data_IF_942453893644
#
_entry.id   IF_942453893644
#
_cell.length_a   1.000
_cell.length_b   1.000
_cell.length_c   1.000
_cell.angle_alpha   90.00
_cell.angle_beta   90.00
_cell.angle_gamma   90.00
#
_symmetry.space_group_name_H-M   'P 1'
#
loop_
_entity.id
_entity.type
_entity.pdbx_description
1 polymer ?
#
# COMPACT_ATOMS: atom_id res chain seq x y z
N UNK A 1 -47.74 -18.33 44.30
CA UNK A 1 -47.21 -18.59 42.73
C UNK A 1 -46.56 -17.10 42.32
N UNK A 2 -47.71 -15.56 42.14
CA UNK A 2 -47.13 -14.78 41.36
C UNK A 2 -45.91 -13.97 41.87
N UNK A 3 -45.70 -14.67 43.48
CA UNK A 3 -44.35 -13.61 43.72
C UNK A 3 -43.14 -14.35 43.41
N UNK A 4 -43.42 -15.95 43.35
CA UNK A 4 -41.97 -16.57 42.99
C UNK A 4 -41.96 -16.12 41.36
N UNK A 5 -42.40 -16.19 40.60
CA UNK A 5 -42.16 -15.61 38.99
C UNK A 5 -41.81 -14.22 39.00
N UNK A 6 -42.27 -13.44 39.74
CA UNK A 6 -41.38 -12.03 39.97
C UNK A 6 -39.75 -12.52 40.36
N UNK A 7 -39.47 -12.88 41.56
CA UNK A 7 -38.34 -13.26 41.66
C UNK A 7 -37.21 -14.05 40.62
N UNK A 8 -37.69 -15.30 40.08
CA UNK A 8 -37.45 -15.76 38.85
C UNK A 8 -37.28 -14.65 37.65
N UNK A 9 -37.95 -13.75 37.53
CA UNK A 9 -37.99 -12.85 36.36
C UNK A 9 -37.20 -12.35 36.83
N UNK A 10 -36.46 -11.44 38.35
CA UNK A 10 -35.58 -10.45 38.52
C UNK A 10 -34.05 -11.20 38.33
N UNK A 11 -34.17 -12.59 39.27
CA UNK A 11 -33.19 -12.98 38.72
C UNK A 11 -32.55 -13.64 37.23
N UNK A 12 -33.50 -13.65 36.06
CA UNK A 12 -33.45 -14.22 34.87
C UNK A 12 -32.78 -12.56 34.24
N UNK A 13 -32.85 -11.54 34.84
CA UNK A 13 -32.79 -10.02 34.20
C UNK A 13 -31.54 -9.62 34.97
N UNK A 14 -31.00 -9.98 36.37
CA UNK A 14 -29.59 -9.63 36.57
C UNK A 14 -28.46 -10.75 35.61
N UNK A 15 -29.10 -12.10 35.70
CA UNK A 15 -28.07 -13.27 34.34
C UNK A 15 -27.83 -12.40 33.08
N UNK A 16 -28.67 -11.53 32.50
CA UNK A 16 -28.01 -10.40 31.50
C UNK A 16 -27.33 -9.40 31.35
N UNK A 17 -27.19 -8.79 32.91
CA UNK A 17 -26.35 -7.76 32.89
C UNK A 17 -24.64 -8.64 33.10
N UNK A 18 -24.65 -9.97 33.68
CA UNK A 18 -22.98 -10.92 34.03
C UNK A 18 -22.68 -10.73 32.72
N UNK A 19 -22.91 -10.72 31.04
CA UNK A 19 -22.62 -11.28 29.89
C UNK A 19 -21.53 -9.60 29.05
N UNK A 20 -21.11 -9.32 30.05
CA UNK A 20 -20.34 -7.79 29.95
C UNK A 20 -19.09 -8.52 29.25
N UNK A 21 -19.08 -8.31 27.96
CA UNK A 21 -18.38 -8.94 26.72
C UNK A 21 -17.14 -8.42 27.20
N UNK A 22 -16.11 -9.33 27.48
CA UNK A 22 -14.63 -8.84 27.84
C UNK A 22 -13.88 -7.86 26.63
N UNK A 23 -13.92 -6.82 26.43
CA UNK A 23 -13.24 -6.36 25.36
C UNK A 23 -11.96 -6.56 25.46
N UNK A 24 -11.23 -8.12 25.17
CA UNK A 24 -10.07 -8.32 24.78
C UNK A 24 -9.81 -8.08 23.12
N UNK A 25 -10.23 -7.31 22.50
CA UNK A 25 -10.14 -7.07 20.91
C UNK A 25 -8.62 -6.90 20.43
N UNK A 26 -7.89 -6.84 21.18
CA UNK A 26 -6.31 -7.18 21.10
C UNK A 26 -5.52 -8.29 21.09
N UNK A 27 -5.95 -8.82 20.05
CA UNK A 27 -4.84 -9.81 19.31
C UNK A 27 -3.55 -9.61 19.23
N UNK A 28 -2.99 -9.14 20.29
CA UNK A 28 -1.24 -9.37 19.95
C UNK A 28 -1.12 -10.59 19.26
N UNK A 29 -0.39 -10.20 17.66
CA UNK A 29 -0.06 -11.32 17.01
C UNK A 29 1.34 -11.50 17.67
N UNK A 30 1.72 -11.27 18.47
CA UNK A 30 3.16 -11.34 18.96
C UNK A 30 4.13 -11.09 18.29
N UNK A 31 5.57 -10.93 18.09
CA UNK A 31 6.39 -10.70 17.93
C UNK A 31 6.74 -10.90 16.53
N UNK A 32 6.62 -10.58 15.49
CA UNK A 32 6.49 -10.89 13.80
C UNK A 32 8.23 -10.45 13.62
N UNK A 33 8.21 -12.08 13.18
CA UNK A 33 10.04 -12.03 12.82
C UNK A 33 9.88 -11.15 11.51
N UNK A 34 10.61 -10.60 11.05
CA UNK A 34 10.35 -9.07 9.55
C UNK A 34 11.46 -10.27 8.59
N UNK A 35 12.53 -11.29 9.03
CA UNK A 35 12.79 -12.26 7.97
C UNK A 35 12.25 -12.61 7.40
N UNK A 36 12.80 -12.67 5.98
CA UNK A 36 12.08 -13.41 4.58
C UNK A 36 13.18 -13.47 4.27
N UNK A 37 13.64 -15.47 4.37
CA UNK A 37 14.25 -16.60 3.33
C UNK A 37 13.67 -16.90 2.59
N UNK A 38 14.05 -15.65 1.59
CA UNK A 38 14.60 -15.60 -0.22
C UNK A 38 14.38 -14.16 -0.65
N UNK A 39 14.35 -13.64 -2.06
CA UNK A 39 14.23 -12.52 -2.45
C UNK A 39 13.33 -11.54 -2.47
N UNK A 40 13.02 -10.29 -2.87
CA UNK A 40 12.01 -9.73 -2.86
C UNK A 40 11.29 -10.14 -3.91
N UNK A 41 11.06 -10.41 -4.90
CA UNK A 41 10.33 -11.83 -5.57
C UNK A 41 9.88 -12.66 -5.45
N UNK A 42 10.65 -13.66 -4.53
CA UNK A 42 10.23 -15.06 -4.13
C UNK A 42 9.48 -14.84 -3.22
N UNK A 43 9.27 -13.16 -2.13
CA UNK A 43 8.23 -12.95 -1.66
C UNK A 43 6.67 -12.75 -2.30
N UNK A 44 6.99 -11.94 -3.23
CA UNK A 44 5.55 -11.59 -3.88
C UNK A 44 5.15 -13.31 -4.39
N UNK A 45 5.76 -14.21 -5.29
CA UNK A 45 5.02 -15.32 -5.78
C UNK A 45 4.52 -16.05 -4.31
N UNK A 46 5.54 -15.84 -3.20
CA UNK A 46 4.76 -17.03 -1.87
C UNK A 46 3.39 -16.31 -1.29
N UNK A 47 3.23 -15.12 -1.69
CA UNK A 47 1.91 -14.29 -0.99
C UNK A 47 1.05 -13.98 -2.45
N UNK A 48 0.63 -15.22 -3.38
CA UNK A 48 -0.29 -14.54 -4.47
C UNK A 48 -1.81 -14.18 -3.91
N UNK A 49 -2.25 -14.16 -2.44
CA UNK A 49 -3.66 -13.39 -2.26
C UNK A 49 -3.53 -12.12 -2.56
N UNK A 50 -1.92 -11.87 -2.34
CA UNK A 50 -1.81 -9.93 -2.34
C UNK A 50 -1.12 -9.63 -3.50
N UNK A 51 -0.76 -10.63 -4.20
CA UNK A 51 0.89 -10.35 -5.31
C UNK A 51 1.05 -10.60 -6.23
N UNK A 52 -0.11 -11.79 -6.75
CA UNK A 52 0.13 -12.78 -7.87
C UNK A 52 -0.25 -12.10 -9.63
N UNK A 53 -1.34 -11.10 -8.72
CA UNK A 53 -1.04 -9.74 -10.19
C UNK A 53 0.30 -9.52 -10.64
N UNK A 54 0.44 -8.76 -8.98
CA UNK A 54 2.08 -7.65 -9.28
C UNK A 54 2.79 -8.93 -9.31
N UNK A 55 3.01 -10.09 -9.47
CA UNK A 55 3.97 -10.47 -9.81
C UNK A 55 3.85 -10.58 -11.38
N UNK A 56 3.32 -11.48 -11.91
CA UNK A 56 2.58 -11.43 -13.39
C UNK A 56 3.45 -9.67 -13.71
N UNK A 57 2.79 -8.72 -13.53
CA UNK A 57 3.36 -6.93 -13.94
C UNK A 57 4.84 -6.98 -13.98
N UNK A 58 5.22 -7.62 -12.47
CA UNK A 58 6.51 -7.59 -12.35
C UNK A 58 7.27 -8.48 -13.60
N UNK A 59 7.01 -9.55 -13.72
CA UNK A 59 7.53 -10.54 -15.16
C UNK A 59 7.43 -9.27 -16.72
N UNK A 60 6.56 -8.87 -17.24
CA UNK A 60 5.95 -8.65 -18.31
C UNK A 60 6.72 -7.43 -18.30
N UNK A 61 6.87 -6.27 -16.84
CA UNK A 61 7.90 -5.67 -17.25
C UNK A 61 9.69 -5.06 -17.28
N UNK A 62 10.07 -6.80 -17.56
CA UNK A 62 10.71 -6.77 -17.59
C UNK A 62 11.92 -6.41 -16.09
N UNK A 63 11.09 -6.29 -15.12
CA UNK A 63 11.85 -6.24 -13.56
C UNK A 63 11.86 -7.29 -12.73
N UNK A 64 11.34 -8.37 -13.03
CA UNK A 64 12.18 -9.64 -12.05
C UNK A 64 13.87 -9.88 -11.63
N UNK A 65 14.53 -9.47 -12.61
CA UNK A 65 16.03 -9.37 -11.71
C UNK A 65 16.81 -8.00 -11.28
N UNK A 66 15.72 -7.03 -11.57
CA UNK A 66 15.70 -6.24 -10.34
C UNK A 66 15.44 -6.56 -8.91
N UNK A 67 14.28 -7.20 -8.94
CA UNK A 67 13.49 -7.67 -7.63
C UNK A 67 14.38 -8.90 -6.76
N UNK A 68 15.08 -9.70 -7.54
CA UNK A 68 15.79 -10.89 -7.53
C UNK A 68 17.27 -10.61 -7.29
N UNK A 69 17.35 -9.73 -7.54
CA UNK A 69 19.22 -9.39 -7.52
C UNK A 69 19.78 -8.44 -6.87
N UNK A 70 18.90 -7.09 -7.15
CA UNK A 70 19.07 -6.07 -6.67
C UNK A 70 18.72 -5.49 -5.36
N UNK A 71 20.20 -4.75 -4.43
CA UNK A 71 19.77 -4.27 -3.44
C UNK A 71 18.88 -2.99 -3.51
N UNK A 72 17.62 -3.46 -3.70
CA UNK A 72 16.39 -2.51 -3.23
C UNK A 72 15.58 -2.53 -2.21
N UNK A 73 14.72 -1.17 -1.89
CA UNK A 73 13.36 -0.98 -1.35
C UNK A 73 11.92 -0.78 -2.03
N UNK A 74 11.50 -2.06 -2.28
CA UNK A 74 9.90 -2.10 -3.01
C UNK A 74 9.23 -1.48 -2.18
N UNK A 75 8.48 -0.94 -2.52
CA UNK A 75 6.83 -0.20 -1.77
C UNK A 75 5.98 -0.69 -2.85
N UNK A 76 5.90 -2.01 -2.30
CA UNK A 76 4.50 -3.10 -3.21
C UNK A 76 3.06 -2.80 -3.33
N UNK A 77 2.51 -2.27 -4.38
CA UNK A 77 1.45 -1.96 -4.82
C UNK A 77 0.63 -3.19 -4.62
N UNK A 78 -0.56 -3.96 -4.40
CA UNK A 78 -1.35 -4.61 -3.96
C UNK A 78 -2.15 -5.25 -5.64
N UNK A 79 -2.54 -6.72 -5.51
CA UNK A 79 -3.27 -6.90 -6.83
C UNK A 79 -4.37 -5.67 -7.21
N UNK A 80 -5.55 -5.59 -5.65
CA UNK A 80 -6.52 -4.68 -6.33
C UNK A 80 -5.76 -3.34 -6.52
N UNK A 81 -4.66 -2.96 -6.35
CA UNK A 81 -4.48 -1.48 -6.81
C UNK A 81 -4.07 -2.40 -8.26
N UNK A 82 -3.79 -2.72 -9.00
CA UNK A 82 -3.44 -2.86 -10.57
C UNK A 82 -4.95 -3.14 -11.48
N UNK A 83 -5.83 -4.08 -10.36
CA UNK A 83 -7.03 -4.32 -10.96
C UNK A 83 -7.47 -2.96 -11.55
N UNK A 84 -7.65 -2.52 -10.49
CA UNK A 84 -8.32 -1.10 -10.19
C UNK A 84 -7.75 -0.35 -11.81
N UNK A 85 -6.65 -0.21 -11.70
CA UNK A 85 -5.92 0.84 -12.98
C UNK A 85 -6.56 -0.01 -14.55
N UNK A 86 -6.25 -1.59 -14.24
CA UNK A 86 -6.89 -2.10 -16.00
C UNK A 86 -8.83 -1.84 -15.92
N UNK A 87 -9.47 -1.87 -14.93
CA UNK A 87 -10.90 -1.37 -14.98
C UNK A 87 -10.95 -0.17 -15.09
N UNK A 88 -10.39 0.63 -14.78
CA UNK A 88 -10.76 2.18 -15.42
C UNK A 88 -10.33 2.46 -16.59
N UNK A 89 -9.04 1.64 -17.02
CA UNK A 89 -8.53 1.55 -18.55
C UNK A 89 -10.02 0.87 -19.35
N UNK A 90 -10.25 -0.04 -18.73
CA UNK A 90 -11.30 -0.84 -19.09
C UNK A 90 -12.83 -0.22 -19.57
N UNK A 91 -13.22 0.97 -18.56
CA UNK A 91 -14.29 1.56 -18.39
C UNK A 91 -14.26 3.02 -19.11
N UNK A 92 -12.88 3.82 -19.39
CA UNK A 92 -13.14 4.06 -20.44
C UNK A 92 -12.89 4.10 -22.14
N UNK A 93 -12.13 2.93 -22.36
CA UNK A 93 -12.44 2.21 -23.65
C UNK A 93 -13.71 2.11 -23.89
N UNK A 94 -14.71 1.34 -22.94
CA UNK A 94 -16.27 0.78 -23.11
C UNK A 94 -16.86 2.24 -23.69
N UNK A 95 -16.80 3.57 -22.96
CA UNK A 95 -17.71 4.49 -23.32
C UNK A 95 -16.85 5.09 -24.36
N UNK A 96 -15.66 4.83 -25.20
CA UNK A 96 -15.58 4.73 -26.32
C UNK A 96 -15.53 3.80 -27.77
N UNK A 97 -16.33 3.31 -27.35
CA UNK A 97 -16.84 2.19 -28.11
C UNK A 97 -15.86 1.22 -28.45
N UNK A 98 -14.95 0.84 -27.95
CA UNK A 98 -13.65 -0.34 -27.70
C UNK A 98 -13.57 -1.24 -27.27
N UNK A 99 -12.98 -2.19 -27.72
CA UNK A 99 -12.64 -3.74 -26.85
C UNK A 99 -11.91 -3.44 -25.85
N UNK A 100 -12.53 -4.08 -24.40
CA UNK A 100 -11.45 -4.51 -23.54
C UNK A 100 -10.35 -5.11 -23.40
N UNK A 101 -9.04 -4.75 -22.89
CA UNK A 101 -7.66 -4.99 -23.03
C UNK A 101 -8.09 -6.45 -21.34
N UNK A 102 -6.77 -6.60 -21.37
CA UNK A 102 -6.52 -7.96 -20.24
C UNK A 102 -4.71 -6.97 -20.22
N UNK A 103 -4.89 -7.45 -18.78
CA UNK A 103 -3.18 -7.05 -18.06
C UNK A 103 -1.94 -7.56 -19.05
N UNK A 104 -2.37 -8.72 -20.17
CA UNK A 104 -1.25 -8.89 -21.35
C UNK A 104 -1.31 -8.30 -22.04
N UNK A 105 -1.90 -6.94 -22.85
CA UNK A 105 -2.33 -6.74 -23.94
C UNK A 105 -1.46 -4.93 -23.62
N UNK A 106 -1.70 -4.54 -22.57
CA UNK A 106 -1.31 -3.49 -21.87
C UNK A 106 0.47 -4.10 -22.25
N UNK A 107 0.93 -2.62 -22.81
CA UNK A 107 2.64 -3.25 -23.09
C UNK A 107 3.63 -2.88 -21.95
N UNK A 108 4.55 -4.29 -21.71
CA UNK A 108 5.76 -4.39 -20.39
C UNK A 108 6.27 -2.88 -20.20
N UNK A 109 6.46 -2.24 -21.26
CA UNK A 109 6.88 -0.52 -21.18
C UNK A 109 6.00 0.21 -20.62
N UNK A 110 4.81 0.00 -20.34
CA UNK A 110 4.28 0.76 -19.59
C UNK A 110 4.07 0.52 -18.09
N UNK A 111 4.33 -1.21 -18.30
CA UNK A 111 4.02 -1.18 -16.77
C UNK A 111 5.53 -1.06 -15.77
N UNK A 112 6.68 -0.70 -16.93
CA UNK A 112 7.56 -1.02 -16.43
C UNK A 112 8.11 0.36 -15.54
N UNK A 113 7.36 1.54 -16.82
CA UNK A 113 7.30 2.74 -16.23
C UNK A 113 7.04 3.33 -14.92
N UNK A 114 5.97 2.75 -14.79
CA UNK A 114 5.05 3.08 -13.71
C UNK A 114 5.61 1.64 -12.38
N UNK A 115 5.80 0.81 -12.55
CA UNK A 115 6.53 0.36 -11.28
C UNK A 115 7.52 0.23 -10.54
N UNK A 116 8.45 1.06 -11.64
CA UNK A 116 10.25 1.88 -11.45
C UNK A 116 9.52 2.80 -9.94
N UNK A 117 8.59 3.95 -10.29
CA UNK A 117 8.21 4.53 -9.30
C UNK A 117 7.86 3.97 -7.47
N UNK A 118 8.03 2.64 -7.55
CA UNK A 118 8.15 1.59 -6.13
C UNK A 118 9.08 1.31 -6.02
N UNK A 119 10.35 1.38 -6.85
CA UNK A 119 11.61 0.91 -6.29
C UNK A 119 12.49 2.08 -6.09
N UNK A 120 12.98 2.09 -5.28
CA UNK A 120 14.13 3.02 -4.30
C UNK A 120 15.19 1.90 -4.28
N UNK A 121 16.62 2.32 -4.90
CA UNK A 121 17.96 1.66 -4.91
C UNK A 121 18.53 1.59 -3.19
N UNK A 122 18.99 0.87 -2.81
CA UNK A 122 19.21 0.82 -1.53
C UNK A 122 18.64 0.13 -0.45
N UNK A 123 18.77 -0.19 0.45
CA UNK A 123 17.99 -1.24 1.85
C UNK A 123 17.93 -0.27 2.86
N UNK A 124 16.42 0.69 2.87
CA UNK A 124 16.15 1.42 3.73
C UNK A 124 14.57 0.81 4.72
N UNK A 125 15.25 0.00 6.08
CA UNK A 125 13.73 0.25 6.63
C UNK A 125 12.79 1.15 6.94
N UNK A 126 11.70 1.21 7.67
CA UNK A 126 11.03 2.02 8.02
C UNK A 126 11.41 3.21 9.02
N UNK A 127 12.26 2.85 10.09
CA UNK A 127 13.40 3.84 10.69
C UNK A 127 14.35 4.41 10.24
N UNK A 128 14.93 4.49 8.59
CA UNK A 128 15.46 5.41 7.99
C UNK A 128 15.09 6.50 7.32
N UNK A 129 13.38 6.92 7.30
CA UNK A 129 12.43 7.88 7.05
C UNK A 129 12.28 8.88 8.06
N UNK A 130 12.38 10.00 7.72
CA UNK A 130 12.34 11.20 8.50
C UNK A 130 10.56 10.93 8.90
N UNK A 131 10.47 11.99 9.76
CA UNK A 131 8.61 12.22 10.14
C UNK A 131 8.25 13.60 9.05
N UNK A 132 7.24 12.94 8.27
CA UNK A 132 6.21 13.94 8.00
C UNK A 132 5.01 13.94 8.43
N UNK A 133 4.58 15.31 8.26
CA UNK A 133 3.19 15.61 8.97
C UNK A 133 2.82 16.65 7.91
N UNK A 134 2.10 16.37 6.82
CA UNK A 134 1.36 17.23 5.76
C UNK A 134 -0.07 18.23 5.97
N UNK A 135 -0.25 17.76 7.60
CA UNK A 135 -1.03 19.60 7.76
C UNK A 135 -0.34 20.55 8.15
N UNK A 136 1.63 19.82 8.63
CA UNK A 136 2.16 21.07 9.51
C UNK A 136 3.97 20.63 8.47
N UNK A 137 3.84 20.89 7.29
CA UNK A 137 4.81 20.49 6.30
C UNK A 137 6.42 21.14 6.56
N UNK A 138 5.91 22.58 7.22
CA UNK A 138 6.85 23.40 7.46
C UNK A 138 8.01 22.86 8.75
N UNK A 139 7.17 21.93 9.39
CA UNK A 139 7.81 21.51 10.60
C UNK A 139 8.34 20.12 10.73
N UNK A 140 7.48 19.32 9.46
CA UNK A 140 7.56 18.31 9.09
C UNK A 140 7.92 17.55 7.77
N UNK A 141 8.62 18.03 6.87
CA UNK A 141 8.79 18.02 5.80
C UNK A 141 8.66 16.80 4.98
N UNK A 142 9.18 15.71 5.70
CA UNK A 142 9.68 14.18 4.90
C UNK A 142 10.88 14.42 4.24
N UNK A 143 10.82 13.36 3.45
CA UNK A 143 12.04 13.84 2.62
C UNK A 143 11.64 13.72 0.84
N UNK A 144 12.56 13.99 0.26
CA UNK A 144 12.24 13.73 -1.56
C UNK A 144 13.42 12.70 -1.66
N UNK A 145 12.52 11.65 -2.64
CA UNK A 145 13.68 10.32 -2.47
C UNK A 145 13.53 10.10 -4.36
N UNK A 146 14.64 9.87 -5.09
CA UNK A 146 14.64 9.94 -6.60
C UNK A 146 14.38 8.04 -6.19
N UNK A 147 13.44 7.95 -7.34
CA UNK A 147 13.09 6.51 -7.37
C UNK A 147 13.06 6.26 -8.52
N UNK A 148 13.38 4.29 -8.91
CA UNK A 148 14.68 3.88 -10.09
C UNK A 148 14.16 4.32 -11.41
N UNK A 149 13.02 5.12 -11.85
CA UNK A 149 13.13 5.36 -13.18
C UNK A 149 13.28 7.00 -12.93
N UNK A 150 13.80 7.85 -11.95
CA UNK A 150 14.07 8.89 -12.21
C UNK A 150 12.66 10.06 -11.11
N UNK A 151 12.07 9.26 -10.95
CA UNK A 151 10.32 9.93 -10.19
C UNK A 151 11.22 10.43 -8.77
N UNK A 152 10.22 11.60 -8.37
CA UNK A 152 10.63 12.00 -6.95
C UNK A 152 9.42 11.49 -6.37
N UNK A 153 9.77 11.45 -5.05
CA UNK A 153 8.27 10.67 -4.16
C UNK A 153 8.74 11.51 -2.78
N UNK A 154 8.09 12.47 -2.01
CA UNK A 154 8.80 12.30 -0.72
C UNK A 154 7.73 11.02 -0.08
N UNK A 155 8.87 10.60 1.00
CA UNK A 155 8.57 9.64 2.25
C UNK A 155 8.87 10.01 3.42
N UNK A 156 8.47 9.35 4.26
CA UNK A 156 8.63 9.81 5.89
C UNK A 156 7.26 8.90 6.45
N UNK A 157 7.78 8.85 7.61
CA UNK A 157 6.65 8.57 8.70
C UNK A 157 5.84 9.53 9.58
N UNK A 158 4.47 9.00 9.18
CA UNK A 158 3.45 9.98 9.92
C UNK A 158 3.46 9.20 10.97
N UNK A 159 3.24 9.80 12.53
CA UNK A 159 3.36 9.75 13.78
C UNK A 159 2.05 9.80 14.16
N UNK A 160 1.34 8.63 14.54
CA UNK A 160 0.00 8.66 15.26
C UNK A 160 -0.10 9.25 16.38
N UNK A 161 -1.53 9.90 16.69
CA UNK A 161 -1.66 10.11 18.03
C UNK A 161 -2.34 8.67 18.98
N UNK A 162 -2.37 8.46 20.22
CA UNK A 162 -2.78 7.55 21.14
C UNK A 162 -2.99 7.74 22.00
N UNK A 163 -4.72 7.57 22.25
CA UNK A 163 -5.24 7.59 23.92
C UNK A 163 -5.06 9.31 23.88
N UNK A 164 -5.50 10.38 22.91
CA UNK A 164 -5.32 12.18 23.18
C UNK A 164 -3.74 12.40 23.09
N UNK A 165 -2.77 11.56 23.52
CA UNK A 165 -1.26 11.95 23.15
C UNK A 165 -0.74 12.02 21.98
N UNK A 166 0.06 13.34 21.40
CA UNK A 166 0.61 13.47 20.21
C UNK A 166 1.66 12.59 19.95
N UNK A 167 1.37 11.68 18.65
CA UNK A 167 2.74 11.57 18.49
C UNK A 167 3.55 10.20 19.02
N UNK A 168 2.80 9.58 19.96
CA UNK A 168 3.23 8.09 20.86
C UNK A 168 2.54 6.78 20.34
N UNK A 169 1.67 6.98 18.74
CA UNK A 169 1.05 6.00 18.21
C UNK A 169 1.81 5.19 17.42
N UNK A 170 1.48 4.77 16.25
CA UNK A 170 2.10 3.57 15.90
C UNK A 170 2.46 4.72 14.24
N UNK A 171 3.56 3.93 14.02
CA UNK A 171 4.68 5.17 12.88
C UNK A 171 4.43 4.61 11.28
N UNK A 172 3.39 4.96 10.73
CA UNK A 172 2.99 4.26 9.74
C UNK A 172 4.08 5.61 8.25
N UNK A 173 4.56 4.43 7.75
CA UNK A 173 5.06 5.23 6.37
C UNK A 173 4.30 5.74 4.97
N UNK A 174 4.41 6.60 4.41
CA UNK A 174 3.51 7.70 3.65
C UNK A 174 4.51 7.89 2.51
N UNK A 175 3.93 7.64 1.22
CA UNK A 175 5.00 7.97 0.01
C UNK A 175 3.88 9.07 -0.28
N UNK A 176 3.98 10.11 -0.91
CA UNK A 176 3.35 11.31 -1.47
C UNK A 176 4.02 11.56 -3.04
N UNK A 177 3.25 11.44 -4.08
CA UNK A 177 3.57 12.30 -5.11
C UNK A 177 3.74 14.11 -5.19
N UNK A 178 4.85 14.56 -5.15
CA UNK A 178 4.91 16.22 -5.41
C UNK A 178 4.89 16.58 -6.46
N UNK A 179 4.41 16.13 -7.26
CA UNK A 179 4.29 16.14 -8.98
C UNK A 179 3.60 17.51 -9.44
N UNK A 180 2.73 17.62 -8.46
CA UNK A 180 1.31 18.56 -8.48
C UNK A 180 1.72 20.34 -7.94
N UNK A 181 2.31 19.93 -6.59
CA UNK A 181 2.53 20.74 -5.25
C UNK A 181 3.85 20.61 -5.04
N UNK A 182 5.00 20.68 -5.19
CA UNK A 182 5.83 20.33 -4.71
C UNK A 182 6.32 20.84 -2.98
N UNK A 183 5.75 21.65 -2.42
CA UNK A 183 6.32 22.92 -1.65
C UNK A 183 5.47 22.17 -0.46
N UNK A 184 3.89 22.13 -0.35
CA UNK A 184 2.74 21.48 0.69
C UNK A 184 2.28 20.33 0.25
N UNK A 185 2.44 19.79 -1.15
CA UNK A 185 1.42 18.82 -1.59
C UNK A 185 0.63 18.13 -0.88
N UNK A 186 -0.12 18.87 -0.14
CA UNK A 186 -1.38 18.46 1.29
C UNK A 186 -2.27 18.02 0.40
N UNK A 187 -2.57 18.21 -0.93
CA UNK A 187 -3.90 17.70 -2.11
C UNK A 187 -3.36 17.59 -2.61
N UNK A 188 -2.03 16.53 -2.84
CA UNK A 188 -0.93 15.56 -4.14
C UNK A 188 -2.21 14.26 -3.55
N UNK A 189 -2.13 13.29 -4.25
CA UNK A 189 -2.21 11.86 -4.48
C UNK A 189 -0.64 11.53 -2.85
N UNK A 190 -1.02 10.26 -2.80
CA UNK A 190 -0.53 9.45 -1.19
C UNK A 190 -0.96 8.43 -1.24
N UNK A 191 0.35 7.19 -0.74
CA UNK A 191 -0.13 6.19 -0.67
C UNK A 191 0.42 5.50 1.23
N UNK A 192 -0.13 4.88 1.77
CA UNK A 192 0.14 4.30 3.24
C UNK A 192 0.59 3.22 2.97
N UNK A 193 1.93 2.92 3.62
CA UNK A 193 2.01 1.30 4.08
C UNK A 193 1.40 0.55 4.77
N UNK A 194 0.65 -0.46 4.28
CA UNK A 194 -0.20 -0.75 5.54
C UNK A 194 0.60 -2.14 6.20
N UNK A 195 1.60 -2.51 5.27
CA UNK A 195 3.30 -3.94 6.38
C UNK A 195 4.49 -2.93 5.56
N UNK A 196 4.99 -2.94 6.87
CA UNK A 196 6.36 -2.16 6.81
C UNK A 196 7.73 -2.93 6.97
N UNK A 197 8.51 -2.89 6.15
CA UNK A 197 9.95 -3.65 7.40
C UNK A 197 9.95 -5.23 7.01
N UNK A 198 9.14 -6.07 6.17
CA UNK A 198 9.33 -7.39 5.52
C UNK A 198 11.15 -7.25 4.72
N UNK A 199 11.77 -8.36 5.34
CA UNK A 199 13.13 -8.36 5.03
C UNK A 199 13.61 -9.61 4.35
N UNK A 200 13.42 -9.50 2.86
CA UNK A 200 13.90 -10.23 1.87
C UNK A 200 15.68 -10.07 2.57
N UNK A 201 16.20 -11.03 1.93
CA UNK A 201 17.88 -11.17 1.81
C UNK A 201 18.68 -10.18 0.63
N UNK A 202 18.01 -9.52 -0.33
CA UNK A 202 18.20 -8.23 -1.16
C UNK A 202 17.53 -7.26 -0.85
N UNK A 203 16.46 -7.01 0.25
CA UNK A 203 16.08 -5.23 0.55
C UNK A 203 14.88 -5.52 1.83
N UNK A 204 13.94 -4.37 1.44
CA UNK A 204 13.11 -4.28 2.08
C UNK A 204 11.70 -4.29 1.28
N UNK A 205 10.47 -4.75 1.85
CA UNK A 205 9.11 -4.65 1.29
C UNK A 205 8.71 -3.92 2.23
N UNK A 206 8.04 -2.54 1.77
CA UNK A 206 6.90 -1.92 2.58
C UNK A 206 5.64 -2.33 1.52
N UNK A 207 4.62 -2.27 1.85
CA UNK A 207 3.46 -3.15 1.35
C UNK A 207 2.57 -2.32 1.64
N UNK A 208 2.20 -1.20 0.29
CA UNK A 208 1.25 -0.63 0.10
C UNK A 208 -0.46 -0.99 0.33
N UNK A 209 -0.85 -0.02 1.36
CA UNK A 209 -2.58 0.09 1.30
C UNK A 209 -3.44 -0.88 0.49
N UNK A 210 -4.59 -1.29 0.52
CA UNK A 210 -5.70 -2.17 -0.61
C UNK A 210 -6.06 -0.59 -1.42
N UNK A 211 -6.12 0.59 -0.81
CA UNK A 211 -7.00 1.61 -1.49
C UNK A 211 -5.93 1.85 -2.27
N UNK A 212 -4.89 1.99 -2.45
CA UNK A 212 -3.74 2.58 -3.53
C UNK A 212 -3.85 2.97 -4.51
N UNK A 213 -3.88 4.26 -5.52
CA UNK A 213 -3.77 4.03 -6.53
C UNK A 213 -2.77 3.41 -7.44
N UNK A 214 -2.71 3.11 -8.47
CA UNK A 214 -1.71 2.49 -9.45
C UNK A 214 -0.98 3.79 -9.95
N UNK A 215 0.63 3.70 -9.69
CA UNK A 215 1.15 5.04 -10.72
C UNK A 215 1.10 6.32 -9.34
N UNK A 216 0.29 6.03 -8.38
CA UNK A 216 -0.26 7.47 -7.88
C UNK A 216 -1.43 8.33 -8.49
N UNK A 217 -1.90 8.32 -9.48
CA UNK A 217 -2.59 8.80 -10.75
C UNK A 217 -3.06 8.07 -11.62
N UNK A 218 -4.17 8.07 -11.35
CA UNK A 218 -4.98 6.91 -12.43
C UNK A 218 -5.35 7.42 -13.64
N UNK A 219 -5.08 8.53 -13.90
CA UNK A 219 -5.57 9.41 -15.59
C UNK A 219 -4.34 8.80 -15.85
N UNK A 220 -2.86 9.28 -15.04
CA UNK A 220 -1.40 9.09 -15.78
C UNK A 220 -1.11 7.69 -16.60
N UNK A 221 -2.01 6.76 -15.39
CA UNK A 221 -1.45 5.14 -16.21
C UNK A 221 -2.50 4.83 -17.43
N UNK A 222 -3.64 5.26 -17.12
CA UNK A 222 -5.05 5.07 -18.22
C UNK A 222 -4.57 5.59 -19.24
N UNK A 223 -3.90 7.04 -19.57
CA UNK A 223 -3.91 7.43 -20.83
C UNK A 223 -2.43 7.04 -21.30
N UNK A 224 -1.28 6.65 -20.24
CA UNK A 224 -0.46 6.04 -21.32
C UNK A 224 -0.50 4.77 -22.02
N UNK A 225 -1.57 4.11 -20.79
CA UNK A 225 -1.93 2.45 -21.60
C UNK A 225 -2.24 2.62 -22.68
N UNK A 226 -3.80 3.67 -22.57
CA UNK A 226 -4.17 3.60 -23.80
C UNK A 226 -3.40 4.64 -25.04
N UNK A 227 -2.70 5.49 -24.66
CA UNK A 227 -1.45 5.61 -25.83
C UNK A 227 -1.02 4.58 -26.55
N UNK A 228 -0.65 3.75 -25.39
CA UNK A 228 0.29 2.90 -26.47
C UNK A 228 -0.54 1.72 -27.00
N UNK A 229 -1.75 1.17 -26.68
CA UNK A 229 -2.53 0.57 -27.04
C UNK A 229 -2.90 0.62 -28.91
N UNK A 230 -3.42 2.36 -28.55
CA UNK A 230 -3.83 3.02 -30.36
C UNK A 230 -2.16 2.81 -30.91
N UNK A 231 -1.35 2.68 -30.32
CA UNK A 231 0.14 3.00 -31.60
C UNK A 231 0.70 1.55 -31.94
N UNK A 232 -0.01 0.38 -31.32
CA UNK A 232 0.40 -0.65 -31.82
C UNK A 232 -0.79 -1.21 -33.42
#
# INVERSE_FOLDING_TARGET
MRKLLFINAILLLAGLFISSCKKDYYIDGGVADPHYNGTIYDYLVNNPYQFDTLAYVVEKAGLKATLQQDSVTFFAPTDESIGRALADLNFYRYRNVEDSVQLADVPGSVWKKYLQRYIMRGKHPAKSFARIDRANVYAYPGINYVMDNGYIMNIGLVYQNYNNVEAVGARILLLTDITYDPVNFINNPYAYVASSDIQPTNGYIHALAYNHVFGFRAGDFLWTAEQALQNQ
#
